data_IF_095108810729
#
_entry.id   IF_095108810729
#
_cell.length_a   1.000
_cell.length_b   1.000
_cell.length_c   1.000
_cell.angle_alpha   90.00
_cell.angle_beta   90.00
_cell.angle_gamma   90.00
#
_symmetry.space_group_name_H-M   'P 1'
#
loop_
_entity.id
_entity.type
_entity.pdbx_description
1 polymer ?
#
# COMPACT_ATOMS: atom_id res chain seq x y z
N UNK A 1 -15.47 -27.99 -10.82
CA UNK A 1 -15.42 -28.04 -9.43
C UNK A 1 -14.33 -27.63 -9.12
N UNK A 2 -13.24 -27.91 -9.32
CA UNK A 2 -11.96 -27.95 -8.49
C UNK A 2 -11.41 -26.39 -9.23
N UNK A 3 -11.66 -26.03 -9.79
CA UNK A 3 -11.21 -24.50 -9.99
C UNK A 3 -12.29 -23.45 -8.96
N UNK A 4 -13.57 -23.25 -9.09
CA UNK A 4 -14.35 -22.74 -8.27
C UNK A 4 -13.78 -22.98 -7.14
N UNK A 5 -13.56 -23.56 -6.18
CA UNK A 5 -12.61 -23.91 -5.09
C UNK A 5 -11.76 -23.29 -4.58
N UNK A 6 -10.78 -23.41 -5.55
CA UNK A 6 -10.07 -22.67 -6.07
C UNK A 6 -9.85 -20.86 -5.93
N UNK A 7 -10.59 -20.52 -6.59
CA UNK A 7 -11.11 -19.19 -6.88
C UNK A 7 -11.63 -18.81 -5.33
N UNK A 8 -12.94 -19.37 -4.97
CA UNK A 8 -13.50 -18.96 -3.57
C UNK A 8 -12.43 -18.67 -2.73
N UNK A 9 -11.16 -19.40 -2.20
CA UNK A 9 -10.26 -19.66 -1.10
C UNK A 9 -9.64 -18.27 -1.78
N UNK A 10 -9.10 -18.18 -2.88
CA UNK A 10 -8.34 -17.12 -3.24
C UNK A 10 -9.03 -15.76 -2.66
N UNK A 11 -10.23 -15.76 -3.29
CA UNK A 11 -11.24 -14.47 -3.01
C UNK A 11 -11.30 -14.31 -1.38
N UNK A 12 -11.67 -15.27 -0.55
CA UNK A 12 -12.02 -15.23 0.56
C UNK A 12 -10.52 -14.62 1.41
N UNK A 13 -9.59 -15.17 1.19
CA UNK A 13 -8.39 -14.94 1.90
C UNK A 13 -7.38 -13.88 1.14
N UNK A 14 -7.96 -13.51 -0.15
CA UNK A 14 -7.65 -11.73 -0.14
C UNK A 14 -8.61 -10.49 0.60
N UNK A 15 -9.80 -11.03 0.95
CA UNK A 15 -10.50 -10.23 2.09
C UNK A 15 -10.82 -10.53 3.32
N UNK A 16 -9.57 -11.59 3.71
CA UNK A 16 -8.81 -11.55 4.69
C UNK A 16 -8.08 -10.54 5.25
N UNK A 17 -7.02 -10.16 3.81
CA UNK A 17 -5.86 -9.56 4.52
C UNK A 17 -6.75 -7.84 3.79
N UNK A 18 -7.32 -7.45 5.02
CA UNK A 18 -6.93 -5.73 5.04
C UNK A 18 -6.30 -5.16 4.41
N UNK A 19 -6.69 -3.91 3.89
CA UNK A 19 -5.93 -3.03 3.26
C UNK A 19 -4.63 -2.89 3.64
N UNK A 20 -3.30 -2.70 3.73
CA UNK A 20 -1.86 -2.89 4.25
C UNK A 20 -1.39 -0.82 4.07
N UNK A 21 -0.94 -0.66 4.71
CA UNK A 21 -0.11 0.70 4.90
C UNK A 21 1.20 0.55 5.33
N UNK A 22 1.82 1.85 5.06
CA UNK A 22 3.23 2.11 6.15
C UNK A 22 2.64 2.75 7.56
N UNK A 23 3.35 2.27 8.13
CA UNK A 23 3.15 2.69 9.60
C UNK A 23 4.05 3.05 10.51
N UNK A 24 4.00 4.18 11.39
CA UNK A 24 5.01 4.75 11.79
C UNK A 24 4.35 6.07 12.70
N UNK A 25 5.41 6.37 13.70
CA UNK A 25 4.89 7.48 14.74
C UNK A 25 6.19 8.61 14.40
N UNK A 26 6.35 9.65 14.03
CA UNK A 26 7.16 10.95 14.12
C UNK A 26 8.50 10.24 13.81
N UNK A 27 8.66 9.41 12.95
CA UNK A 27 9.77 8.90 12.48
C UNK A 27 10.86 9.67 11.37
N UNK A 28 11.88 9.64 11.25
CA UNK A 28 12.28 9.99 9.74
C UNK A 28 11.91 8.78 8.97
N UNK A 29 11.94 10.39 7.78
CA UNK A 29 11.12 9.56 6.59
C UNK A 29 11.30 8.07 5.70
N UNK A 30 12.78 8.26 6.17
CA UNK A 30 13.57 7.12 5.26
C UNK A 30 13.38 5.88 6.45
N UNK A 31 13.01 5.84 7.39
CA UNK A 31 13.36 4.73 8.35
C UNK A 31 11.80 4.26 8.43
N UNK A 32 10.91 4.92 7.92
CA UNK A 32 9.66 4.53 8.13
C UNK A 32 9.22 3.59 6.80
N UNK A 33 9.39 2.25 6.91
CA UNK A 33 9.46 1.15 6.10
C UNK A 33 8.14 0.30 6.81
N UNK A 34 7.82 -0.17 8.20
CA UNK A 34 7.19 -0.83 8.69
C UNK A 34 5.70 -0.94 7.97
N UNK A 35 5.03 -1.89 7.87
CA UNK A 35 4.09 -2.03 7.31
C UNK A 35 3.12 -2.61 8.05
N UNK A 36 1.74 -2.71 8.14
CA UNK A 36 0.85 -3.11 8.81
C UNK A 36 -0.70 -3.56 8.13
N UNK A 37 -1.70 -5.09 8.04
CA UNK A 37 -2.56 -4.46 7.24
C UNK A 37 -3.70 -3.95 8.52
N UNK A 38 -4.70 -2.76 8.14
CA UNK A 38 -5.72 -2.26 8.46
C UNK A 38 -6.28 -3.12 9.27
N UNK A 39 -6.94 -2.16 10.20
CA UNK A 39 -8.59 -3.05 10.88
C UNK A 39 -9.60 -2.56 10.13
N UNK A 40 -10.94 -3.18 10.32
CA UNK A 40 -12.25 -2.87 9.67
C UNK A 40 -12.36 -1.97 10.36
N UNK A 41 -12.75 -1.20 8.65
CA UNK A 41 -13.25 0.41 8.87
C UNK A 41 -12.25 1.23 8.99
N UNK A 42 -10.84 0.94 8.67
CA UNK A 42 -9.70 2.08 7.71
C UNK A 42 -9.40 1.96 6.70
N UNK A 43 -9.80 2.47 5.64
CA UNK A 43 -10.24 1.65 4.44
C UNK A 43 -9.19 3.03 3.67
N UNK A 44 -8.35 3.46 4.10
CA UNK A 44 -7.49 4.79 3.30
C UNK A 44 -6.05 4.37 4.09
N UNK A 45 -5.06 4.72 3.78
CA UNK A 45 -3.38 5.14 4.21
C UNK A 45 -3.45 6.52 4.41
N UNK A 46 -2.56 6.46 5.83
CA UNK A 46 -2.14 8.41 5.33
C UNK A 46 -0.98 8.85 5.74
N UNK A 47 -0.62 10.00 5.36
CA UNK A 47 1.04 10.36 5.46
C UNK A 47 0.35 12.06 6.14
N UNK A 48 1.20 12.15 7.18
CA UNK A 48 1.49 13.58 7.70
C UNK A 48 3.27 13.77 7.67
N UNK A 49 3.12 15.20 7.28
CA UNK A 49 4.75 15.40 7.12
C UNK A 49 4.62 16.02 8.10
N UNK A 50 5.72 16.97 9.40
CA UNK A 50 5.50 17.99 10.07
C UNK A 50 6.52 18.00 10.76
N UNK A 51 7.93 19.33 10.73
CA UNK A 51 9.04 19.51 11.15
C UNK A 51 9.91 18.13 10.61
N UNK A 52 10.16 17.88 9.45
CA UNK A 52 11.05 16.91 9.44
C UNK A 52 10.59 15.46 9.57
N UNK A 53 9.98 15.33 10.26
CA UNK A 53 9.48 13.96 10.90
C UNK A 53 8.11 13.48 9.82
N UNK A 54 7.76 12.05 10.11
CA UNK A 54 6.87 11.79 9.63
C UNK A 54 5.71 10.86 9.78
N UNK A 55 4.46 10.89 9.78
CA UNK A 55 4.08 9.59 10.56
C UNK A 55 2.96 9.02 9.69
N UNK A 56 2.48 7.76 9.00
CA UNK A 56 2.01 6.94 8.46
C UNK A 56 0.84 5.73 9.31
N UNK A 57 -0.25 5.80 8.53
CA UNK A 57 -0.72 4.31 9.23
C UNK A 57 -2.11 4.24 8.37
N UNK A 58 -3.11 3.80 9.01
CA UNK A 58 -4.13 3.82 8.24
C UNK A 58 -5.44 4.85 8.96
N UNK A 59 -6.49 5.66 8.29
CA UNK A 59 -7.01 5.79 8.35
C UNK A 59 -8.36 5.53 7.80
N UNK A 60 -9.73 5.98 8.72
CA UNK A 60 -11.05 6.10 8.21
C UNK A 60 -11.03 6.91 6.99
N UNK A 61 -11.70 7.02 5.81
CA UNK A 61 -12.09 8.18 4.86
C UNK A 61 -13.06 9.54 5.71
N UNK A 62 -13.54 9.31 6.19
CA UNK A 62 -14.17 10.58 6.56
C UNK A 62 -12.78 11.23 7.44
N UNK A 63 -12.58 10.81 8.20
CA UNK A 63 -11.14 11.62 9.02
C UNK A 63 -10.44 11.83 7.82
N UNK A 64 -10.29 11.54 6.33
CA UNK A 64 -9.48 11.71 5.79
C UNK A 64 -9.59 13.24 5.14
N UNK A 65 -10.96 13.61 5.31
CA UNK A 65 -11.80 15.01 4.49
C UNK A 65 -11.57 16.28 5.00
N UNK A 66 -10.58 15.87 6.33
CA UNK A 66 -10.62 17.00 7.20
C UNK A 66 -9.07 17.80 6.74
N UNK A 67 -8.45 16.97 5.62
CA UNK A 67 -7.11 17.87 4.78
C UNK A 67 -6.15 18.68 4.88
N UNK A 68 -5.79 17.57 6.52
CA UNK A 68 -4.70 18.11 7.37
C UNK A 68 -3.29 16.93 7.29
N UNK A 69 -3.68 15.73 6.24
CA UNK A 69 -2.81 15.17 5.82
C UNK A 69 -2.95 14.50 4.47
N UNK A 70 -2.13 13.45 3.66
CA UNK A 70 -2.21 13.42 2.53
C UNK A 70 -3.19 11.90 2.87
N UNK A 71 -3.53 11.38 2.17
CA UNK A 71 -4.62 9.94 1.93
C UNK A 71 -4.36 9.73 0.69
N UNK A 72 -4.64 8.16 0.34
CA UNK A 72 -4.76 7.23 -0.79
C UNK A 72 -5.33 6.06 -0.65
N UNK A 73 -5.70 5.49 -1.80
CA UNK A 73 -6.64 4.26 -1.74
C UNK A 73 -5.26 3.01 -2.02
N UNK A 74 -5.56 1.91 -1.83
CA UNK A 74 -4.18 0.92 -2.36
C UNK A 74 -3.05 0.22 -1.51
N UNK A 75 -3.09 -0.57 -1.52
CA UNK A 75 -1.52 -0.96 -0.79
C UNK A 75 -0.24 -0.27 -1.04
N UNK A 76 -0.06 0.16 0.39
CA UNK A 76 0.98 0.55 0.69
C UNK A 76 1.41 2.07 -0.07
N UNK A 77 0.01 2.60 -0.47
CA UNK A 77 0.07 3.83 -1.37
C UNK A 77 0.69 4.56 -0.81
N UNK A 78 0.92 4.70 0.76
CA UNK A 78 0.95 6.34 1.37
C UNK A 78 3.09 6.01 1.57
N UNK A 79 3.18 5.73 0.72
CA UNK A 79 5.03 5.54 0.50
C UNK A 79 5.95 6.86 0.25
N UNK A 80 6.93 7.37 0.79
CA UNK A 80 7.32 8.85 0.45
C UNK A 80 8.60 8.82 -0.76
N UNK A 81 8.46 7.53 -1.47
CA UNK A 81 9.27 7.46 -2.50
C UNK A 81 8.43 6.32 -3.51
N UNK A 82 8.77 7.35 -4.60
CA UNK A 82 7.95 6.91 -6.04
C UNK A 82 9.27 5.41 -6.15
N UNK A 83 9.13 4.42 -6.13
CA UNK A 83 9.93 3.02 -6.25
C UNK A 83 9.74 2.69 -7.81
N UNK A 84 8.92 3.50 -8.20
CA UNK A 84 7.47 3.24 -9.61
C UNK A 84 8.17 3.32 -10.84
N UNK A 85 9.49 3.34 -11.44
CA UNK A 85 10.15 3.31 -12.34
C UNK A 85 11.03 2.40 -12.67
N UNK A 86 11.71 1.53 -11.51
CA UNK A 86 12.60 0.45 -11.94
C UNK A 86 11.87 -0.22 -12.53
N UNK A 87 10.94 -0.79 -11.33
CA UNK A 87 9.87 -2.58 -11.17
C UNK A 87 9.22 -2.38 -13.02
N UNK A 88 8.67 -1.32 -13.42
CA UNK A 88 7.83 -1.12 -14.22
C UNK A 88 8.84 -1.79 -15.57
N UNK A 89 10.38 -1.24 -15.49
CA UNK A 89 11.16 -1.10 -16.54
C UNK A 89 12.12 -2.65 -16.67
N UNK A 90 11.81 -3.43 -15.36
CA UNK A 90 12.71 -4.68 -15.09
C UNK A 90 11.22 -5.65 -16.00
N UNK A 91 10.05 -5.29 -15.45
CA UNK A 91 8.75 -6.30 -16.01
C UNK A 91 8.29 -5.90 -17.63
N UNK A 92 8.75 -4.92 -18.24
CA UNK A 92 9.14 -4.51 -19.78
C UNK A 92 10.48 -5.46 -20.20
N UNK A 93 11.50 -5.33 -19.55
CA UNK A 93 12.74 -5.75 -20.14
C UNK A 93 12.32 -7.41 -19.75
N UNK A 94 11.81 -7.95 -18.89
CA UNK A 94 11.60 -9.72 -18.65
C UNK A 94 10.58 -9.89 -20.10
N UNK A 95 9.99 -9.32 -20.21
CA UNK A 95 8.41 -9.69 -21.33
C UNK A 95 9.02 -9.26 -22.76
N UNK A 96 9.72 -8.74 -23.18
CA UNK A 96 11.13 -8.34 -24.58
C UNK A 96 11.40 -9.73 -24.44
N UNK A 97 12.57 -10.17 -23.34
CA UNK A 97 13.33 -11.28 -23.51
C UNK A 97 12.60 -11.98 -23.68
N UNK A 98 11.75 -12.68 -23.38
CA UNK A 98 10.60 -14.08 -23.63
C UNK A 98 9.86 -13.41 -25.12
N UNK A 99 10.19 -12.25 -25.66
CA UNK A 99 9.82 -12.23 -26.80
C UNK A 99 10.54 -12.74 -28.11
N UNK A 100 11.86 -12.85 -27.76
CA UNK A 100 13.20 -12.31 -28.46
C UNK A 100 13.83 -13.83 -27.94
N UNK A 101 13.27 -14.54 -27.44
CA UNK A 101 13.58 -16.10 -26.86
C UNK A 101 12.56 -16.95 -27.63
#
# INVERSE_FOLDING_TARGET
>A
MKLYGALILFVTLSTACGLRCYTCITADPRSCTDTRSCEPGLDRCFSLKFNGVTTKGCINSLSCAVGVMSCCEGDLCNSAVPTGSSVLLLLVSSALITLFL
#
